data_IF_870823609815
#
_entry.id   IF_870823609815
#
_cell.length_a   1.000
_cell.length_b   1.000
_cell.length_c   1.000
_cell.angle_alpha   90.00
_cell.angle_beta   90.00
_cell.angle_gamma   90.00
#
_symmetry.space_group_name_H-M   'P 1'
#
loop_
_entity.id
_entity.type
_entity.pdbx_description
1 polymer ?
#
# COMPACT_ATOMS: atom_id res chain seq x y z
N UNK A 1 -5.55 -40.22 -36.51
CA UNK A 1 -4.56 -39.27 -37.20
C UNK A 1 -5.47 -38.44 -38.05
N UNK A 2 -5.36 -36.87 -38.25
CA UNK A 2 -3.91 -36.07 -37.92
C UNK A 2 -4.35 -35.23 -36.71
N UNK A 3 -3.41 -35.27 -36.19
CA UNK A 3 -3.55 -33.61 -35.18
C UNK A 3 -4.10 -31.96 -36.16
N UNK A 4 -4.69 -32.11 -35.41
CA UNK A 4 -5.47 -30.27 -35.41
C UNK A 4 -3.99 -29.26 -34.53
N UNK A 5 -3.37 -29.13 -35.12
CA UNK A 5 -2.06 -27.85 -34.85
C UNK A 5 -2.61 -26.72 -34.03
N UNK A 6 -2.86 -26.83 -33.12
CA UNK A 6 -3.38 -25.34 -32.92
C UNK A 6 -2.56 -24.51 -32.67
N UNK A 7 -1.94 -23.69 -33.24
CA UNK A 7 -1.07 -22.60 -33.82
C UNK A 7 -1.52 -21.36 -32.64
N UNK A 8 -1.38 -20.63 -32.09
CA UNK A 8 -1.85 -19.59 -30.88
C UNK A 8 -0.93 -18.49 -31.41
N UNK A 9 -1.60 -17.53 -32.02
CA UNK A 9 -0.51 -16.22 -32.61
C UNK A 9 -1.08 -15.15 -31.85
N UNK A 10 -0.52 -14.16 -30.87
CA UNK A 10 -0.91 -12.94 -30.39
C UNK A 10 -0.41 -12.29 -31.31
N UNK A 11 -1.16 -11.25 -31.69
CA UNK A 11 -0.12 -9.93 -32.38
C UNK A 11 -0.80 -8.55 -32.04
N UNK A 12 -0.10 -7.57 -31.83
CA UNK A 12 -0.44 -6.13 -31.26
C UNK A 12 -0.72 -5.40 -32.36
N UNK A 13 -2.02 -5.42 -32.70
CA UNK A 13 -2.40 -4.24 -33.71
C UNK A 13 -3.05 -2.93 -33.01
N UNK A 14 -3.00 -1.43 -33.24
CA UNK A 14 -3.36 -0.56 -32.65
C UNK A 14 -4.51 -0.78 -31.46
N UNK A 15 -3.89 -1.08 -30.09
CA UNK A 15 -4.44 -0.64 -29.26
C UNK A 15 -4.89 -1.79 -29.08
N UNK A 16 -4.90 -2.75 -29.50
CA UNK A 16 -6.05 -4.49 -29.22
C UNK A 16 -5.47 -5.54 -29.62
N UNK A 17 -5.60 -6.63 -28.55
CA UNK A 17 -5.17 -7.84 -28.69
C UNK A 17 -5.97 -8.67 -29.63
N UNK A 18 -5.62 -9.62 -29.77
CA UNK A 18 -6.49 -10.39 -31.21
C UNK A 18 -5.98 -11.87 -30.82
N UNK A 19 -6.83 -12.66 -30.68
CA UNK A 19 -6.25 -14.08 -30.40
C UNK A 19 -7.13 -14.68 -31.52
N UNK A 20 -6.09 -15.18 -32.35
CA UNK A 20 -6.51 -16.03 -33.78
C UNK A 20 -6.89 -17.23 -33.52
N UNK A 21 -8.13 -18.05 -33.44
CA UNK A 21 -8.31 -19.69 -33.29
C UNK A 21 -8.61 -20.12 -34.77
N UNK A 22 -7.61 -20.86 -35.57
CA UNK A 22 -8.24 -21.41 -36.95
C UNK A 22 -8.87 -22.73 -36.55
N UNK A 23 -9.97 -22.97 -37.69
CA UNK A 23 -10.90 -23.83 -37.46
C UNK A 23 -11.31 -24.09 -38.64
N UNK A 24 -10.60 -24.96 -39.18
CA UNK A 24 -10.50 -25.50 -41.20
C UNK A 24 -11.36 -24.38 -42.06
N UNK A 25 -12.18 -23.85 -41.94
CA UNK A 25 -12.74 -22.79 -42.97
C UNK A 25 -13.08 -21.10 -42.30
N UNK A 26 -13.50 -21.13 -40.88
CA UNK A 26 -13.77 -20.53 -40.32
C UNK A 26 -12.54 -19.50 -39.23
N UNK A 27 -12.45 -18.17 -39.25
CA UNK A 27 -11.38 -16.97 -38.78
C UNK A 27 -12.35 -16.61 -37.30
N UNK A 28 -12.23 -16.89 -36.16
CA UNK A 28 -13.15 -16.35 -35.24
C UNK A 28 -12.70 -14.68 -34.67
N UNK A 29 -12.70 -13.94 -34.78
CA UNK A 29 -11.83 -12.41 -34.37
C UNK A 29 -12.60 -12.29 -33.08
N UNK A 30 -12.34 -12.50 -32.04
CA UNK A 30 -12.92 -12.01 -30.77
C UNK A 30 -11.97 -10.39 -30.62
N UNK A 31 -12.66 -9.36 -30.32
CA UNK A 31 -12.07 -8.01 -30.43
C UNK A 31 -12.17 -7.99 -28.97
N UNK A 32 -11.32 -8.00 -28.19
CA UNK A 32 -11.46 -7.17 -26.31
C UNK A 32 -11.23 -5.94 -26.47
N UNK A 33 -12.47 -4.80 -26.24
CA UNK A 33 -12.31 -3.70 -25.60
C UNK A 33 -12.01 -3.58 -24.93
N UNK A 34 -11.09 -2.77 -24.53
CA UNK A 34 -10.26 -2.05 -23.86
C UNK A 34 -11.00 -0.99 -22.80
N UNK A 35 -11.82 -0.71 -22.10
CA UNK A 35 -12.55 0.13 -21.63
C UNK A 35 -12.06 0.72 -20.46
N UNK A 36 -11.62 1.97 -20.64
CA UNK A 36 -10.49 2.78 -19.42
C UNK A 36 -11.64 4.02 -19.08
N UNK A 37 -11.96 3.62 -17.69
CA UNK A 37 -11.70 4.70 -16.86
C UNK A 37 -11.86 4.17 -15.38
N UNK A 38 -10.79 2.93 -15.12
CA UNK A 38 -10.24 2.36 -14.01
C UNK A 38 -10.16 2.80 -12.91
N UNK A 39 -10.96 2.79 -11.62
CA UNK A 39 -10.37 3.50 -10.79
C UNK A 39 -9.42 3.67 -9.84
N UNK A 40 -9.01 1.80 -9.98
CA UNK A 40 -7.19 1.39 -9.05
C UNK A 40 -6.46 1.06 -10.55
N UNK A 41 -5.19 0.80 -9.57
CA UNK A 41 -4.40 0.60 -10.53
C UNK A 41 -3.91 -0.83 -10.42
N UNK A 42 -3.09 -1.20 -11.71
CA UNK A 42 -2.57 -2.60 -11.44
C UNK A 42 -1.26 -2.44 -10.82
N UNK A 43 -1.19 -1.54 -9.85
CA UNK A 43 0.40 -1.71 -8.89
C UNK A 43 -0.04 -1.24 -7.88
N UNK A 44 0.52 -1.94 -6.81
CA UNK A 44 0.32 -1.83 -5.40
C UNK A 44 1.73 -0.98 -4.79
N UNK A 45 1.44 -0.36 -4.07
CA UNK A 45 2.63 0.43 -3.54
C UNK A 45 3.08 0.78 -2.18
N UNK A 46 4.06 0.05 -1.36
CA UNK A 46 4.02 0.28 -0.42
C UNK A 46 5.76 1.38 0.17
N UNK A 47 5.07 2.48 0.87
CA UNK A 47 5.57 3.47 1.54
C UNK A 47 6.74 3.20 2.79
N UNK A 48 7.71 4.05 2.46
CA UNK A 48 8.51 3.74 3.78
C UNK A 48 9.86 4.56 3.83
N UNK A 49 10.80 4.56 5.22
CA UNK A 49 11.85 5.33 4.67
C UNK A 49 12.87 4.65 4.25
N UNK A 50 14.03 5.38 3.75
CA UNK A 50 15.37 5.41 2.52
C UNK A 50 15.58 3.25 3.50
N UNK A 51 16.24 3.60 4.62
CA UNK A 51 16.98 2.54 5.37
C UNK A 51 15.73 1.10 5.04
N UNK A 52 14.17 1.70 5.35
CA UNK A 52 13.35 0.50 5.50
C UNK A 52 13.02 -0.10 3.89
N UNK A 53 13.29 0.40 2.88
CA UNK A 53 13.36 0.22 1.54
C UNK A 53 14.38 -0.56 1.23
N UNK A 54 15.58 -0.16 1.80
CA UNK A 54 17.09 -0.71 1.58
C UNK A 54 16.99 -2.05 2.23
N UNK A 55 16.07 -2.24 3.31
CA UNK A 55 15.89 -3.41 4.31
C UNK A 55 14.88 -4.66 3.72
N UNK A 56 14.26 -3.90 2.82
CA UNK A 56 13.07 -4.73 1.83
C UNK A 56 13.70 -5.25 0.61
N UNK A 57 14.56 -4.27 0.07
CA UNK A 57 15.38 -4.61 -1.18
C UNK A 57 16.45 -6.19 -0.92
N UNK A 58 17.01 -5.97 0.76
CA UNK A 58 18.59 -6.88 0.64
C UNK A 58 17.88 -8.19 1.42
N UNK A 59 16.42 -8.32 2.40
CA UNK A 59 15.68 -9.14 2.76
C UNK A 59 14.93 -9.58 1.86
N UNK A 60 14.68 -9.46 0.75
CA UNK A 60 13.50 -9.76 -0.49
C UNK A 60 12.46 -9.97 0.08
N UNK A 61 12.06 -9.28 1.44
CA UNK A 61 11.11 -9.61 2.32
C UNK A 61 9.86 -7.90 2.58
N UNK A 62 8.91 -8.43 2.44
CA UNK A 62 8.13 -7.72 3.52
C UNK A 62 7.69 -8.00 4.60
N UNK A 63 7.96 -7.36 5.96
CA UNK A 63 8.17 -7.94 7.12
C UNK A 63 6.84 -7.36 7.67
N UNK A 64 5.65 -8.24 8.03
CA UNK A 64 4.52 -8.24 9.32
C UNK A 64 5.42 -6.45 10.08
N UNK A 65 4.30 -5.42 10.91
CA UNK A 65 4.40 -5.07 11.36
C UNK A 65 3.36 -4.69 12.20
N UNK A 66 3.36 -4.64 13.24
CA UNK A 66 2.31 -4.34 14.40
C UNK A 66 1.65 -2.69 14.17
N UNK A 67 0.41 -2.72 13.41
CA UNK A 67 0.29 -1.30 13.12
C UNK A 67 -0.73 -1.09 14.10
N UNK A 68 -1.56 -0.07 14.45
CA UNK A 68 -2.47 0.83 15.66
C UNK A 68 -3.33 1.47 14.77
N UNK A 69 -4.43 0.64 14.95
CA UNK A 69 -5.73 0.78 14.71
C UNK A 69 -6.74 1.14 15.61
N UNK A 70 -7.34 2.72 15.68
CA UNK A 70 -8.64 3.12 16.56
C UNK A 70 -10.00 2.17 16.11
N UNK A 71 -10.23 1.61 17.54
CA UNK A 71 -11.59 0.72 17.34
C UNK A 71 -12.65 2.05 17.86
N UNK A 72 -13.54 2.28 16.88
CA UNK A 72 -14.31 3.05 17.61
C UNK A 72 -15.07 3.60 18.27
N UNK A 73 -16.00 1.96 18.76
CA UNK A 73 -17.00 1.43 19.51
C UNK A 73 -16.17 1.34 21.05
N UNK A 74 -15.09 1.30 21.35
CA UNK A 74 -14.50 1.34 22.81
C UNK A 74 -13.41 2.27 22.96
N UNK A 75 -13.10 3.38 22.07
CA UNK A 75 -11.70 4.36 22.49
C UNK A 75 -10.79 3.51 23.10
N UNK A 76 -10.44 2.45 22.44
CA UNK A 76 -9.15 1.79 22.92
C UNK A 76 -8.27 1.36 21.49
N UNK A 77 -7.41 1.77 21.06
CA UNK A 77 -6.39 1.21 20.09
C UNK A 77 -5.62 -0.05 20.48
N UNK A 78 -5.37 -0.84 19.25
CA UNK A 78 -4.96 -2.22 19.20
C UNK A 78 -4.19 -2.43 17.88
N UNK A 79 -3.27 -2.93 17.96
CA UNK A 79 -2.12 -2.99 17.16
C UNK A 79 -1.91 -4.40 16.61
N UNK A 80 -2.19 -4.88 15.31
CA UNK A 80 -2.72 -5.81 14.81
C UNK A 80 -1.20 -5.97 13.51
N UNK A 81 -0.49 -7.27 13.65
CA UNK A 81 0.29 -7.13 12.75
C UNK A 81 0.08 -7.44 11.23
N UNK A 82 0.57 -6.11 10.51
CA UNK A 82 -0.14 -6.17 9.32
C UNK A 82 1.41 -6.06 8.55
N UNK A 83 0.85 -6.33 6.72
CA UNK A 83 1.85 -5.63 5.78
C UNK A 83 0.50 -4.57 4.82
N UNK A 84 0.97 -3.35 5.02
CA UNK A 84 -0.39 -2.45 4.26
C UNK A 84 0.55 -1.55 2.53
N UNK A 85 0.01 -1.51 1.94
CA UNK A 85 -0.02 -0.77 0.49
C UNK A 85 -1.38 -0.03 0.12
N UNK A 86 -0.58 0.62 -0.70
CA UNK A 86 -2.15 1.43 -1.80
C UNK A 86 -2.10 1.07 -2.49
N UNK A 87 -3.25 0.63 -3.14
CA UNK A 87 -4.03 0.47 -4.40
C UNK A 87 -4.24 1.99 -5.38
N UNK A 88 -3.05 2.70 -5.68
CA UNK A 88 -3.63 4.34 -5.95
C UNK A 88 -3.24 4.27 -7.69
N UNK A 89 -3.69 5.14 -8.60
CA UNK A 89 -3.37 5.51 -9.67
C UNK A 89 -1.70 6.20 -9.67
N UNK A 90 -0.67 5.84 -10.79
CA UNK A 90 0.19 6.88 -10.03
C UNK A 90 -0.15 8.14 -10.01
N UNK A 91 -1.34 9.13 -10.93
CA UNK A 91 -1.34 10.57 -10.24
C UNK A 91 -2.06 10.51 -9.13
N UNK A 92 -3.38 10.02 -8.66
CA UNK A 92 -3.09 9.75 -7.18
C UNK A 92 -2.04 9.35 -6.06
N UNK A 93 -1.45 8.67 -6.54
CA UNK A 93 -0.59 8.12 -5.83
C UNK A 93 0.94 9.41 -5.15
N UNK A 94 0.62 10.14 -6.58
CA UNK A 94 1.88 11.40 -6.24
C UNK A 94 0.72 12.68 -5.49
N UNK A 95 0.01 12.66 -5.03
CA UNK A 95 -0.11 13.43 -3.66
C UNK A 95 0.22 12.96 -2.35
N UNK A 96 0.28 11.91 -1.85
CA UNK A 96 0.64 11.14 -0.97
C UNK A 96 2.05 10.48 -1.06
N UNK A 97 2.55 10.98 -1.91
CA UNK A 97 4.16 11.03 -1.89
C UNK A 97 4.21 12.00 -0.49
N UNK A 98 5.56 11.11 -0.20
CA UNK A 98 6.29 11.68 0.94
C UNK A 98 5.97 11.93 2.65
N UNK A 99 4.18 11.64 2.03
CA UNK A 99 3.79 11.23 3.73
C UNK A 99 4.33 10.54 4.69
N UNK A 100 4.50 8.76 4.05
CA UNK A 100 5.17 7.77 4.76
C UNK A 100 6.70 7.80 4.49
N UNK A 101 7.04 8.33 4.56
CA UNK A 101 9.17 8.31 4.19
C UNK A 101 10.13 8.77 3.30
N UNK A 102 9.13 8.84 2.01
CA UNK A 102 9.68 9.47 0.88
C UNK A 102 9.97 8.32 -0.14
N UNK A 103 10.22 7.16 0.14
CA UNK A 103 10.44 6.33 -0.65
C UNK A 103 9.39 4.71 -1.07
N UNK A 104 8.95 5.03 -1.62
CA UNK A 104 8.41 3.65 -2.27
C UNK A 104 8.50 2.65 -3.42
N UNK A 105 7.75 1.29 -3.23
CA UNK A 105 7.74 0.05 -3.94
C UNK A 105 6.63 -0.41 -4.14
N UNK A 106 6.75 -0.35 -5.89
CA UNK A 106 5.46 -0.43 -6.41
C UNK A 106 5.36 -2.23 -6.99
N UNK A 107 4.59 -2.89 -6.66
CA UNK A 107 4.65 -4.42 -7.19
C UNK A 107 2.98 -4.40 -8.32
N UNK A 108 3.06 -5.31 -8.62
CA UNK A 108 1.82 -5.66 -9.37
C UNK A 108 0.91 -5.97 -8.56
N UNK A 109 -0.66 -5.51 -9.03
CA UNK A 109 -1.50 -5.96 -8.55
C UNK A 109 -1.74 -7.52 -8.16
N UNK A 110 -1.58 -8.57 -9.32
CA UNK A 110 -1.69 -10.10 -9.83
C UNK A 110 -0.31 -10.44 -8.39
N UNK A 111 0.81 -9.86 -8.28
CA UNK A 111 1.42 -10.52 -6.83
C UNK A 111 0.57 -9.83 -5.63
N UNK A 112 0.17 -9.07 -5.40
CA UNK A 112 -0.86 -9.07 -4.19
C UNK A 112 -2.12 -9.87 -3.85
N UNK A 113 -2.65 -10.18 -5.38
CA UNK A 113 -3.54 -10.93 -5.20
C UNK A 113 -3.28 -12.37 -4.77
N UNK A 114 -2.39 -13.07 -5.30
CA UNK A 114 -1.30 -14.15 -4.90
C UNK A 114 -1.01 -14.22 -4.00
N UNK A 115 -0.26 -13.29 -3.30
CA UNK A 115 0.01 -13.45 -1.83
C UNK A 115 -1.26 -13.08 -0.76
N UNK A 116 -2.46 -13.03 -1.26
CA UNK A 116 -3.44 -12.83 -0.24
C UNK A 116 -3.86 -11.67 0.71
N UNK A 117 -3.28 -10.56 -0.19
CA UNK A 117 -3.41 -9.28 0.33
C UNK A 117 -5.07 -8.81 -0.33
N UNK A 118 -5.86 -8.16 0.78
CA UNK A 118 -7.03 -7.78 0.51
C UNK A 118 -7.43 -6.28 0.77
N UNK A 119 -8.58 -5.79 0.48
CA UNK A 119 -9.15 -4.28 0.80
C UNK A 119 -9.49 -4.29 1.81
N UNK A 120 -8.96 -3.00 2.10
CA UNK A 120 -9.73 -2.41 3.55
C UNK A 120 -11.04 -2.53 3.75
N UNK A 121 -11.75 -2.59 4.32
CA UNK A 121 -13.45 -2.36 4.51
C UNK A 121 -13.55 -1.26 5.20
N UNK A 122 -13.78 -0.19 4.54
CA UNK A 122 -14.15 1.23 4.97
C UNK A 122 -15.96 1.30 5.70
N UNK A 123 -15.68 1.78 6.72
CA UNK A 123 -17.26 1.95 7.14
C UNK A 123 -17.27 3.38 8.35
N UNK A 124 -18.29 3.43 8.06
CA UNK A 124 -18.90 5.28 8.49
C UNK A 124 -19.18 4.41 10.05
N UNK A 125 -18.64 5.48 10.62
CA UNK A 125 -18.92 5.71 12.41
C UNK A 125 -20.31 5.34 12.58
N UNK A 126 -20.89 4.85 13.70
CA UNK A 126 -22.24 4.45 13.69
C UNK A 126 -22.72 3.77 13.07
N UNK A 127 -22.54 3.36 11.87
CA UNK A 127 -23.05 2.72 10.95
C UNK A 127 -23.56 1.21 11.35
N UNK A 128 -24.66 0.34 10.94
CA UNK A 128 -25.30 -0.88 11.85
C UNK A 128 -23.82 -1.89 11.36
N UNK A 129 -23.09 -1.79 9.96
CA UNK A 129 -21.98 -2.40 10.13
C UNK A 129 -21.27 -2.49 11.19
N UNK A 130 -20.46 -1.58 11.49
CA UNK A 130 -19.40 -1.17 12.79
C UNK A 130 -20.35 -1.43 13.66
N UNK A 131 -21.38 -0.96 14.30
CA UNK A 131 -22.06 -1.47 15.11
C UNK A 131 -22.25 -3.02 15.83
N UNK A 132 -23.08 -3.24 14.36
CA UNK A 132 -22.98 -5.29 14.83
C UNK A 132 -21.69 -5.75 14.89
N UNK A 133 -20.82 -5.42 13.83
CA UNK A 133 -19.37 -5.72 14.02
C UNK A 133 -18.54 -5.61 15.36
N UNK A 134 -19.16 -4.64 16.45
CA UNK A 134 -18.21 -4.51 17.55
C UNK A 134 -19.31 -5.03 18.44
N UNK A 135 -20.84 -4.82 18.45
CA UNK A 135 -21.63 -5.63 19.56
C UNK A 135 -21.05 -7.16 19.33
N UNK A 136 -21.05 -8.08 18.26
CA UNK A 136 -20.53 -9.16 18.33
C UNK A 136 -19.12 -9.71 19.04
N UNK A 137 -18.11 -8.49 18.80
CA UNK A 137 -16.65 -8.35 19.73
C UNK A 137 -17.46 -8.43 21.09
N UNK A 138 -18.18 -7.39 21.46
CA UNK A 138 -18.25 -6.82 23.30
C UNK A 138 -18.87 -8.54 23.88
N UNK A 139 -19.91 -8.66 22.96
CA UNK A 139 -20.95 -10.00 23.18
C UNK A 139 -20.18 -11.11 23.05
N UNK A 140 -19.00 -11.32 22.80
CA UNK A 140 -18.78 -12.97 22.36
C UNK A 140 -17.96 -13.30 23.34
N UNK A 141 -18.88 -14.44 23.75
CA UNK A 141 -18.85 -15.13 25.22
C UNK A 141 -17.15 -15.99 25.42
N UNK A 142 -16.87 -15.84 26.01
CA UNK A 142 -15.05 -16.68 25.90
C UNK A 142 -15.09 -17.88 25.85
N UNK A 143 -15.89 -18.58 26.01
CA UNK A 143 -16.27 -20.20 25.89
C UNK A 143 -15.95 -20.40 24.98
N UNK A 144 -16.04 -19.50 23.60
CA UNK A 144 -15.68 -19.66 22.51
C UNK A 144 -14.62 -18.76 21.34
N UNK A 145 -13.43 -18.88 22.36
CA UNK A 145 -12.45 -18.29 21.61
C UNK A 145 -12.18 -18.25 20.44
N UNK A 146 -12.49 -19.06 19.45
CA UNK A 146 -12.17 -19.74 18.79
C UNK A 146 -12.88 -18.32 17.27
N UNK A 147 -13.94 -17.93 17.71
CA UNK A 147 -15.00 -17.30 16.93
C UNK A 147 -14.26 -15.77 17.44
N UNK A 148 -14.19 -15.42 18.46
CA UNK A 148 -13.46 -13.88 19.04
C UNK A 148 -12.24 -13.70 17.84
N UNK A 149 -11.41 -14.34 17.93
CA UNK A 149 -10.06 -15.05 16.94
C UNK A 149 -10.16 -14.33 15.34
N UNK A 150 -11.46 -15.40 15.25
CA UNK A 150 -11.95 -15.55 13.57
C UNK A 150 -12.71 -13.54 13.74
N UNK A 151 -13.29 -13.35 14.52
CA UNK A 151 -13.70 -11.85 14.02
C UNK A 151 -12.55 -10.89 14.41
N UNK A 152 -11.47 -11.13 15.45
CA UNK A 152 -10.41 -10.52 15.51
C UNK A 152 -9.60 -9.98 13.91
N UNK A 153 -9.52 -11.24 12.88
CA UNK A 153 -9.22 -11.64 11.84
C UNK A 153 -10.28 -10.57 10.90
N UNK A 154 -11.45 -10.21 10.93
CA UNK A 154 -11.57 -9.45 10.07
C UNK A 154 -12.22 -8.03 10.75
N UNK A 155 -12.09 -7.78 11.47
CA UNK A 155 -11.54 -6.29 12.52
C UNK A 155 -10.03 -5.77 11.73
N UNK A 156 -9.35 -6.33 11.72
CA UNK A 156 -8.34 -6.20 11.52
C UNK A 156 -8.01 -6.30 9.74
N UNK A 157 -9.44 -6.30 8.95
CA UNK A 157 -9.46 -5.55 8.23
C UNK A 157 -10.52 -4.32 7.89
N UNK A 158 -10.82 -3.80 8.85
CA UNK A 158 -11.74 -2.71 9.08
C UNK A 158 -11.18 -1.46 9.20
N UNK A 159 -11.44 -0.41 8.65
CA UNK A 159 -11.43 1.09 9.15
C UNK A 159 -12.04 2.17 8.80
N UNK A 160 -12.53 3.20 9.46
CA UNK A 160 -13.09 4.13 9.60
C UNK A 160 -13.06 5.04 8.25
N UNK A 161 -14.22 5.00 7.22
CA UNK A 161 -13.64 6.18 6.13
C UNK A 161 -13.13 7.66 6.38
N UNK A 162 -13.26 7.80 7.43
CA UNK A 162 -12.64 9.23 8.19
C UNK A 162 -12.52 9.39 9.65
N UNK A 163 -11.89 9.75 9.94
CA UNK A 163 -11.60 10.11 11.49
C UNK A 163 -10.01 10.90 11.54
N UNK A 164 -9.61 11.15 13.03
CA UNK A 164 -8.21 11.70 13.52
C UNK A 164 -7.27 11.01 12.82
N UNK A 165 -5.53 11.71 12.23
CA UNK A 165 -4.81 11.07 11.95
C UNK A 165 -3.69 11.85 12.41
N UNK A 166 -2.68 11.47 13.23
CA UNK A 166 -1.59 12.26 13.55
C UNK A 166 -0.28 11.60 12.48
N UNK A 167 0.47 12.32 11.73
CA UNK A 167 1.54 12.41 10.91
C UNK A 167 2.72 13.30 10.95
N UNK A 168 3.72 12.69 11.31
CA UNK A 168 4.76 13.83 10.97
C UNK A 168 4.64 15.35 12.01
N UNK A 169 4.06 15.53 12.62
CA UNK A 169 3.70 16.70 13.23
C UNK A 169 2.11 17.47 12.65
N UNK A 170 2.06 16.95 11.60
CA UNK A 170 0.58 17.49 11.36
C UNK A 170 -0.50 16.40 12.28
N UNK A 171 -1.41 17.35 12.40
CA UNK A 171 -2.54 16.75 13.12
C UNK A 171 -3.81 16.98 11.90
N UNK A 172 -4.51 16.15 11.58
CA UNK A 172 -5.82 15.82 10.74
C UNK A 172 -6.73 15.38 11.95
N UNK A 173 -8.02 16.67 11.66
CA UNK A 173 -8.85 16.05 12.93
C UNK A 173 -10.59 15.31 11.58
N UNK A 174 -10.57 15.49 10.61
CA UNK A 174 -10.96 14.51 9.77
C UNK A 174 -10.18 14.01 8.52
N UNK A 175 -9.34 13.55 8.48
CA UNK A 175 -8.67 12.51 7.70
C UNK A 175 -9.22 11.51 6.97
N UNK A 176 -9.76 11.74 5.58
CA UNK A 176 -10.24 10.68 4.47
C UNK A 176 -9.46 9.16 4.24
N UNK A 177 -9.76 8.47 5.36
CA UNK A 177 -8.99 7.18 5.00
C UNK A 177 -9.45 6.51 4.17
N UNK A 178 -10.45 6.23 3.46
CA UNK A 178 -10.87 5.67 2.29
C UNK A 178 -10.12 6.12 1.20
N UNK A 179 -9.83 7.63 1.01
CA UNK A 179 -9.11 8.02 -0.27
C UNK A 179 -7.26 7.29 -0.13
N UNK A 180 -6.81 6.44 0.94
CA UNK A 180 -5.38 5.43 0.40
C UNK A 180 -5.54 4.53 -0.18
N UNK A 181 -6.95 3.90 -0.46
CA UNK A 181 -7.35 2.53 -0.95
C UNK A 181 -6.81 1.39 -0.75
N UNK A 182 -6.14 1.51 1.02
CA UNK A 182 -5.42 0.60 1.42
C UNK A 182 -5.83 -1.04 1.24
N UNK A 183 -4.86 -1.80 0.85
CA UNK A 183 -5.00 -3.20 0.70
C UNK A 183 -3.88 -3.38 1.94
N UNK A 184 -3.68 -4.63 2.65
CA UNK A 184 -3.24 -4.97 3.93
C UNK A 184 -3.45 -7.04 3.29
N UNK A 185 -2.38 -7.31 4.65
CA UNK A 185 -2.00 -8.54 4.59
C UNK A 185 -2.33 -8.68 6.15
N UNK A 186 -2.85 -9.23 6.80
CA UNK A 186 -2.79 -10.03 7.88
C UNK A 186 -2.63 -11.49 7.94
N UNK A 187 -1.54 -11.82 9.14
CA UNK A 187 -1.08 -13.49 9.01
C UNK A 187 -2.33 -14.08 9.73
N UNK A 188 -2.80 -15.22 9.50
CA UNK A 188 -3.85 -16.22 9.86
C UNK A 188 -3.21 -16.02 11.61
N UNK A 189 -4.53 -15.78 12.54
CA UNK A 189 -3.77 -16.59 14.23
C UNK A 189 -2.92 -17.66 14.37
N UNK A 190 -3.19 -18.76 13.81
CA UNK A 190 -2.88 -20.06 14.12
C UNK A 190 -1.27 -19.67 13.35
N UNK A 191 -1.10 -18.97 12.37
CA UNK A 191 0.25 -19.05 12.07
C UNK A 191 1.37 -17.88 13.07
N UNK A 192 1.02 -17.15 13.16
CA UNK A 192 1.45 -15.85 14.44
C UNK A 192 1.61 -17.06 15.63
N UNK A 193 0.67 -17.75 16.24
CA UNK A 193 0.63 -18.69 17.12
C UNK A 193 2.08 -19.84 17.26
N UNK A 194 2.15 -20.38 15.97
CA UNK A 194 3.59 -21.07 15.75
C UNK A 194 4.27 -20.25 16.01
N UNK A 195 4.46 -19.47 15.72
CA UNK A 195 6.12 -17.95 15.56
C UNK A 195 5.86 -17.41 16.98
N UNK A 196 5.20 -18.18 17.73
CA UNK A 196 5.14 -17.40 18.94
C UNK A 196 5.05 -15.56 19.07
N UNK A 197 4.41 -14.74 18.58
CA UNK A 197 3.67 -13.80 18.13
C UNK A 197 2.30 -13.80 18.12
N UNK A 198 2.29 -12.67 19.67
CA UNK A 198 0.47 -12.13 20.29
C UNK A 198 -0.34 -11.79 18.65
N UNK A 199 -1.38 -11.99 18.34
CA UNK A 199 -1.97 -11.71 16.88
C UNK A 199 -2.51 -10.08 17.41
N UNK A 200 -2.66 -9.54 19.06
CA UNK A 200 -3.00 -8.28 18.86
C UNK A 200 -2.67 -8.19 20.05
N UNK A 201 -2.15 -6.68 20.14
CA UNK A 201 -1.38 -5.68 21.19
C UNK A 201 -2.24 -4.73 21.77
N UNK A 202 -2.77 -4.74 22.95
CA UNK A 202 -3.43 -3.37 23.68
C UNK A 202 -2.43 -2.38 23.46
N UNK A 203 -2.69 -1.23 23.44
CA UNK A 203 -1.61 0.39 23.67
C UNK A 203 -0.80 0.14 24.42
N UNK A 204 -0.68 -0.52 25.39
CA UNK A 204 0.21 -1.09 26.87
C UNK A 204 1.46 -1.73 25.92
N UNK A 205 0.78 -3.29 25.73
CA UNK A 205 1.86 -4.35 25.13
C UNK A 205 2.42 -3.70 23.63
N UNK A 206 1.60 -3.05 23.04
CA UNK A 206 2.32 -2.40 22.02
C UNK A 206 3.81 -1.16 22.16
N UNK A 207 3.39 -0.59 23.00
CA UNK A 207 4.46 0.22 23.57
C UNK A 207 5.73 -0.22 24.01
N UNK A 208 5.24 -1.37 25.03
CA UNK A 208 6.42 -2.58 25.47
C UNK A 208 7.38 -3.25 24.18
N UNK A 209 6.56 -3.28 23.72
CA UNK A 209 7.50 -4.57 21.98
C UNK A 209 7.93 -3.53 21.16
N UNK A 210 7.50 -2.35 21.25
CA UNK A 210 8.78 -1.35 20.39
C UNK A 210 9.83 -1.29 21.29
N UNK A 211 9.73 -0.79 22.59
CA UNK A 211 11.00 -0.96 23.53
C UNK A 211 12.11 -1.26 23.41
N UNK A 212 11.52 -2.90 23.59
CA UNK A 212 12.13 -4.08 23.55
C UNK A 212 12.88 -4.26 21.66
N UNK A 213 12.46 -3.98 20.88
CA UNK A 213 12.87 -3.72 19.67
C UNK A 213 13.27 -3.05 18.96
N UNK A 214 13.73 -1.77 19.81
CA UNK A 214 14.88 -0.52 19.02
C UNK A 214 13.98 0.47 18.46
N UNK A 215 12.54 0.39 18.89
CA UNK A 215 11.65 1.54 18.87
C UNK A 215 11.41 0.75 17.27
N UNK A 216 10.94 -0.43 16.81
CA UNK A 216 10.74 -0.76 16.16
C UNK A 216 9.54 -1.78 16.32
N UNK A 217 8.29 -1.83 15.20
CA UNK A 217 7.09 -2.72 15.43
C UNK A 217 7.15 -3.97 14.46
N UNK A 218 8.24 -4.14 13.74
CA UNK A 218 8.84 -5.31 12.52
C UNK A 218 8.64 -6.40 13.47
N UNK A 219 7.95 -7.87 12.66
CA UNK A 219 8.11 -8.91 13.17
C UNK A 219 9.26 -9.74 12.00
N UNK A 220 9.97 -10.81 12.64
CA UNK A 220 10.92 -11.13 11.59
C UNK A 220 10.57 -12.23 10.90
N UNK A 221 8.88 -11.95 10.78
CA UNK A 221 8.44 -12.67 9.87
C UNK A 221 7.78 -12.28 8.32
N UNK A 222 7.45 -12.46 7.24
CA UNK A 222 7.07 -11.83 6.22
C UNK A 222 6.84 -12.40 4.62
N UNK A 223 6.62 -12.02 4.11
CA UNK A 223 6.24 -12.47 2.76
C UNK A 223 7.70 -11.90 1.74
N UNK A 224 7.52 -12.66 0.90
CA UNK A 224 9.14 -12.81 -0.41
C UNK A 224 8.19 -12.32 -1.27
N UNK A 225 9.00 -11.91 -1.98
CA UNK A 225 9.44 -11.40 -3.50
C UNK A 225 10.02 -11.75 -4.11
N UNK A 226 10.02 -12.05 -5.85
CA UNK A 226 11.12 -11.93 -6.81
C UNK A 226 11.74 -10.60 -7.60
N UNK A 227 12.88 -10.16 -8.15
CA UNK A 227 12.96 -9.35 -8.60
C UNK A 227 12.23 -8.91 -9.78
N UNK A 228 11.54 -9.55 -10.26
CA UNK A 228 10.39 -9.48 -11.11
C UNK A 228 8.94 -8.63 -10.64
N UNK A 229 8.68 -9.23 -9.32
CA UNK A 229 7.68 -8.67 -8.73
C UNK A 229 7.39 -7.30 -8.79
N UNK A 230 8.93 -6.46 -8.55
CA UNK A 230 8.80 -5.01 -8.85
C UNK A 230 8.80 -4.54 -10.19
N UNK A 231 7.63 -3.57 -10.07
CA UNK A 231 7.75 -2.61 -11.11
C UNK A 231 8.19 -1.48 -11.23
N UNK A 232 8.17 -0.45 -9.95
CA UNK A 232 8.90 0.31 -9.49
C UNK A 232 9.67 0.72 -8.26
N UNK A 233 10.51 1.58 -8.34
CA UNK A 233 10.43 2.56 -7.23
C UNK A 233 10.64 3.56 -7.11
N UNK A 234 9.67 4.19 -5.97
CA UNK A 234 10.34 5.66 -6.06
C UNK A 234 11.23 6.04 -4.95
N UNK A 235 12.10 7.05 -5.38
CA UNK A 235 12.98 7.82 -4.28
C UNK A 235 13.00 9.36 -4.04
N UNK A 236 13.37 9.75 -2.78
CA UNK A 236 13.06 10.86 -2.74
C UNK A 236 13.75 12.19 -3.97
N UNK A 237 14.93 11.79 -4.27
CA UNK A 237 15.40 12.83 -5.14
C UNK A 237 16.18 12.12 -5.95
N UNK A 238 16.78 12.83 -6.99
CA UNK A 238 17.77 12.47 -8.36
C UNK A 238 18.95 11.95 -7.69
N UNK A 239 19.81 12.36 -7.08
CA UNK A 239 21.02 11.71 -6.33
C UNK A 239 20.60 9.86 -6.04
N UNK A 240 19.14 10.38 -5.50
CA UNK A 240 19.14 8.54 -4.98
C UNK A 240 18.89 7.79 -6.01
N UNK A 241 18.28 8.17 -7.20
CA UNK A 241 18.30 7.10 -8.57
C UNK A 241 19.58 6.28 -8.45
N UNK A 242 20.65 7.08 -8.57
CA UNK A 242 21.65 6.50 -8.81
C UNK A 242 22.47 5.56 -7.78
N UNK A 243 22.07 6.13 -6.13
CA UNK A 243 22.53 5.14 -5.48
C UNK A 243 21.63 3.67 -5.24
N UNK A 244 19.87 3.98 -5.52
CA UNK A 244 19.37 2.76 -5.76
C UNK A 244 19.73 1.65 -7.04
N UNK A 245 19.92 2.60 -7.82
CA UNK A 245 20.43 1.56 -9.29
C UNK A 245 21.81 0.67 -8.73
N UNK A 246 22.78 1.21 -7.63
CA UNK A 246 23.85 0.71 -7.52
C UNK A 246 23.42 -0.10 -6.53
N UNK A 247 22.82 -0.39 -5.85
CA UNK A 247 22.35 -0.90 -4.62
C UNK A 247 21.71 -2.37 -5.42
N UNK A 248 20.71 -1.97 -6.02
CA UNK A 248 20.13 -3.12 -7.12
C UNK A 248 21.29 -4.31 -8.06
N UNK A 249 21.83 -3.61 -8.22
CA UNK A 249 23.36 -3.99 -9.15
C UNK A 249 23.90 -4.69 -8.45
N UNK A 250 24.40 -4.29 -6.97
CA UNK A 250 25.09 -4.90 -5.93
C UNK A 250 24.37 -6.42 -5.46
N UNK A 251 23.22 -6.07 -5.23
CA UNK A 251 22.09 -6.95 -5.05
C UNK A 251 22.00 -8.22 -5.47
N UNK A 252 22.16 -8.09 -6.56
CA UNK A 252 22.59 -8.87 -7.91
C UNK A 252 20.78 -9.09 -8.85
N UNK A 253 19.92 -7.85 -8.84
CA UNK A 253 18.70 -7.89 -9.07
C UNK A 253 18.99 -8.76 -10.65
N UNK A 254 17.98 -9.19 -11.15
CA UNK A 254 18.13 -10.10 -12.29
C UNK A 254 16.72 -9.15 -12.95
N UNK A 255 16.23 -8.57 -12.87
CA UNK A 255 15.04 -7.47 -13.58
C UNK A 255 15.65 -5.88 -14.01
N UNK A 256 15.66 -6.51 -15.07
CA UNK A 256 16.34 -5.15 -16.20
C UNK A 256 14.98 -3.99 -16.52
N UNK A 257 13.61 -4.30 -15.86
CA UNK A 257 12.36 -3.32 -16.40
C UNK A 257 12.02 -2.91 -15.13
N UNK A 258 12.99 -2.67 -14.19
CA UNK A 258 12.56 -1.64 -12.77
C UNK A 258 12.67 -0.59 -13.15
N UNK A 259 11.59 0.36 -13.05
CA UNK A 259 11.48 1.80 -13.35
C UNK A 259 11.57 2.61 -12.12
N UNK A 260 13.09 3.55 -11.95
CA UNK A 260 12.80 3.89 -11.04
C UNK A 260 13.04 5.37 -11.19
N UNK A 261 12.15 6.01 -10.31
CA UNK A 261 11.92 7.69 -10.39
C UNK A 261 12.16 8.51 -9.20
N UNK A 262 12.30 9.55 -8.83
CA UNK A 262 12.47 10.70 -7.94
C UNK A 262 10.96 11.56 -7.86
N UNK A 263 10.66 11.78 -6.50
CA UNK A 263 9.19 12.04 -6.30
C UNK A 263 8.88 13.75 -7.17
N UNK A 264 9.89 14.27 -7.30
CA UNK A 264 9.65 15.74 -7.84
C UNK A 264 9.49 15.59 -9.54
N UNK A 265 10.43 14.25 -10.11
CA UNK A 265 10.18 13.80 -11.36
C UNK A 265 8.65 13.03 -11.89
N UNK A 266 8.16 12.65 -10.63
CA UNK A 266 6.78 12.37 -11.29
C UNK A 266 5.86 13.28 -11.01
N UNK A 267 5.85 14.35 -10.66
CA UNK A 267 4.49 15.62 -10.43
C UNK A 267 5.07 16.06 -11.85
N UNK A 268 6.24 16.59 -12.02
CA UNK A 268 6.09 17.24 -13.52
C UNK A 268 6.22 16.71 -14.67
N UNK A 269 6.74 15.35 -15.01
CA UNK A 269 6.63 14.55 -16.06
C UNK A 269 5.76 13.98 -16.57
N UNK A 270 4.88 13.31 -15.16
CA UNK A 270 3.82 12.28 -15.27
C UNK A 270 2.22 12.80 -15.04
N UNK A 271 2.49 14.00 -13.65
CA UNK A 271 1.01 14.56 -13.72
C UNK A 271 1.46 15.96 -14.43
N UNK A 272 2.09 17.00 -14.58
CA UNK A 272 2.11 18.26 -15.16
C UNK A 272 1.48 19.10 -14.06
N UNK A 273 2.21 18.92 -12.87
CA UNK A 273 1.46 19.96 -11.79
C UNK A 273 2.88 20.57 -11.28
N UNK A 274 3.25 22.02 -10.54
CA UNK A 274 4.24 22.04 -10.35
C UNK A 274 5.47 22.62 -11.23
N UNK A 275 4.79 23.09 -12.57
CA UNK A 275 5.47 23.65 -14.00
C UNK A 275 5.55 24.93 -13.67
N UNK A 276 4.44 25.69 -12.84
CA UNK A 276 4.21 27.25 -12.45
C UNK A 276 5.43 27.68 -11.42
N UNK A 277 6.92 28.46 -11.87
CA UNK A 277 7.48 28.92 -10.50
C UNK A 277 6.60 30.92 -10.07
N UNK A 278 5.98 30.43 -9.34
CA UNK A 278 5.51 31.53 -8.80
C UNK A 278 6.74 32.53 -8.34
N UNK A 279 7.27 33.46 -8.82
CA UNK A 279 8.21 34.34 -8.40
C UNK A 279 7.74 35.34 -7.07
N UNK A 280 8.69 34.92 -5.72
CA UNK A 280 8.13 35.61 -4.84
C UNK A 280 7.76 36.61 -4.86
N UNK A 281 7.05 37.72 -5.02
CA UNK A 281 6.84 39.29 -4.87
C UNK A 281 7.42 39.66 -3.33
N UNK A 282 8.41 40.39 -3.44
CA UNK A 282 9.60 40.88 -2.67
C UNK A 282 8.37 41.63 -1.42
N UNK A 283 8.59 40.65 -0.20
CA UNK A 283 7.77 41.20 0.97
C UNK A 283 8.52 42.75 0.91
N UNK A 284 7.42 43.76 0.85
CA UNK A 284 7.75 45.22 1.01
C UNK A 284 7.75 45.74 2.51
N UNK A 285 9.03 45.91 3.08
CA UNK A 285 9.17 45.89 4.63
C UNK A 285 7.60 46.65 4.94
N UNK A 286 6.64 45.87 5.93
CA UNK A 286 5.70 47.12 6.42
C UNK A 286 7.01 47.48 7.67
N UNK A 287 7.26 49.21 7.66
CA UNK A 287 7.56 49.88 8.70
C UNK A 287 6.70 49.54 10.33
N UNK A 288 6.73 49.40 11.28
CA UNK A 288 6.12 49.12 12.13
C UNK A 288 5.93 50.32 13.14
N UNK A 289 6.27 51.19 12.33
CA UNK A 289 6.19 52.88 13.07
C UNK A 289 4.79 53.97 13.20
N UNK A 290 3.86 52.49 12.53
CA UNK A 290 2.79 53.54 12.56
C UNK A 290 1.54 52.87 13.40
N UNK A 291 1.83 51.71 13.58
CA UNK A 291 0.82 51.09 14.64
C UNK A 291 1.12 51.43 16.25
N UNK A 292 0.88 52.45 16.77
CA UNK A 292 0.82 53.44 17.35
C UNK A 292 -0.08 54.66 17.69
N UNK A 293 -1.39 54.29 17.45
CA UNK A 293 -2.54 55.63 17.87
C UNK A 293 -3.38 54.38 18.65
#
# INVERSE_FOLDING_TARGET
>A
MVASVRKIFFRWICGSYFKIERFNTVIILQTYKIIIMGLSSNILWHQTKKKGLEDILKSRTFKFSYSQEKVPVADYEIAFPMISFCDLPFSEFANYMGKYGGYSIGLSHNWGKKNHFNPVWYCYANSIVESNLFSILRNANPVQEQYVLKLAEIIAYVKPVEGELNVKGHKYSNYRFMDEREVRLVPPFQYLKNENFQYMLSKKEYIEYKKQHNEMSLLPIGIKFEWNDIKYIVVQNEANIVEFKNLLHKLGCTNENISIFYQQQIKEDFIGIEHDQEQNRNFVPVDIENIIV
#
